data_IF_686507918923
#
_entry.id   IF_686507918923
#
_cell.length_a   1.000
_cell.length_b   1.000
_cell.length_c   1.000
_cell.angle_alpha   90.00
_cell.angle_beta   90.00
_cell.angle_gamma   90.00
#
_symmetry.space_group_name_H-M   'P 1'
#
loop_
_entity.id
_entity.type
_entity.pdbx_description
1 polymer ?
#
# COMPACT_ATOMS: atom_id res chain seq x y z
N UNK A 1 -17.17 -10.11 9.87
CA UNK A 1 -16.03 -11.10 10.30
C UNK A 1 -15.41 -10.26 10.19
N UNK A 2 -14.51 -8.89 9.31
CA UNK A 2 -13.72 -8.22 9.61
C UNK A 2 -13.08 -6.95 10.87
N UNK A 3 -14.75 -6.90 10.84
CA UNK A 3 -14.39 -6.14 12.51
C UNK A 3 -14.63 -6.92 13.93
N UNK A 4 -14.80 -8.33 13.59
CA UNK A 4 -15.06 -8.80 15.14
C UNK A 4 -13.35 -9.96 15.52
N UNK A 5 -12.66 -10.56 14.23
CA UNK A 5 -11.25 -11.02 14.08
C UNK A 5 -9.88 -9.99 14.31
N UNK A 6 -8.83 -10.77 15.35
CA UNK A 6 -7.46 -10.27 14.89
C UNK A 6 -6.79 -9.90 13.33
N UNK A 7 -6.28 -9.09 13.30
CA UNK A 7 -5.50 -8.87 11.60
C UNK A 7 -4.63 -10.66 11.75
N UNK A 8 -4.09 -11.30 13.24
CA UNK A 8 -3.08 -12.53 12.06
C UNK A 8 -4.43 -13.56 11.94
N UNK A 9 -5.85 -13.36 12.62
CA UNK A 9 -6.51 -14.18 11.97
C UNK A 9 -7.22 -14.28 11.06
N UNK A 10 -7.21 -13.05 10.60
CA UNK A 10 -8.16 -12.77 9.14
C UNK A 10 -6.89 -12.98 7.83
N UNK A 11 -5.26 -12.87 8.46
CA UNK A 11 -4.63 -13.25 7.65
C UNK A 11 -4.81 -14.79 7.49
N UNK A 12 -4.35 -15.70 8.39
CA UNK A 12 -4.86 -17.01 8.48
C UNK A 12 -5.78 -17.16 7.65
N UNK A 13 -6.98 -16.80 7.64
CA UNK A 13 -8.65 -17.21 6.98
C UNK A 13 -7.99 -17.15 5.79
N UNK A 14 -7.45 -15.83 5.20
CA UNK A 14 -7.30 -15.58 3.74
C UNK A 14 -6.05 -17.13 2.65
N UNK A 15 -5.21 -17.10 3.62
CA UNK A 15 -4.38 -18.54 3.19
C UNK A 15 -5.12 -19.33 3.25
N UNK A 16 -5.78 -20.02 4.14
CA UNK A 16 -6.93 -21.18 4.24
C UNK A 16 -7.78 -21.03 2.67
N UNK A 17 -8.05 -19.72 3.33
CA UNK A 17 -9.36 -19.79 1.74
C UNK A 17 -8.23 -19.65 0.17
N UNK A 18 -7.61 -19.46 -0.11
CA UNK A 18 -6.49 -19.48 -0.97
C UNK A 18 -6.25 -21.14 -1.10
N UNK A 19 -5.56 -21.58 -0.21
CA UNK A 19 -5.90 -23.43 -0.36
C UNK A 19 -6.68 -23.85 -0.40
N UNK A 20 -7.77 -23.61 -0.41
CA UNK A 20 -9.13 -24.44 -0.26
C UNK A 20 -10.01 -24.57 -2.14
N UNK A 21 -9.79 -22.57 -2.24
CA UNK A 21 -10.17 -22.44 -3.62
C UNK A 21 -9.27 -21.88 -4.77
N UNK A 22 -8.11 -22.29 -4.68
CA UNK A 22 -7.09 -22.28 -5.69
C UNK A 22 -6.87 -21.00 -5.93
N UNK A 23 -7.24 -19.62 -5.42
CA UNK A 23 -7.30 -18.37 -5.65
C UNK A 23 -7.43 -17.24 -4.18
N UNK A 24 -7.01 -15.83 -4.79
CA UNK A 24 -7.26 -15.20 -3.88
C UNK A 24 -8.59 -14.49 -3.56
N UNK A 25 -8.94 -13.95 -2.07
CA UNK A 25 -10.66 -13.86 -1.70
C UNK A 25 -10.45 -12.23 -2.54
N UNK A 26 -9.20 -11.56 -2.40
CA UNK A 26 -9.89 -10.44 -3.48
C UNK A 26 -9.89 -10.75 -5.08
N UNK A 27 -9.90 -12.05 -5.45
CA UNK A 27 -10.51 -12.18 -6.72
C UNK A 27 -11.97 -12.67 -6.84
N UNK A 28 -12.20 -13.39 -5.68
CA UNK A 28 -13.73 -13.79 -5.69
C UNK A 28 -14.73 -12.82 -5.52
N UNK A 29 -13.98 -11.53 -4.30
CA UNK A 29 -14.55 -10.15 -4.99
C UNK A 29 -14.86 -9.64 -5.99
N UNK A 30 -14.02 -10.29 -7.06
CA UNK A 30 -13.69 -9.41 -8.00
C UNK A 30 -15.49 -10.07 -9.08
N UNK A 31 -15.47 -11.43 -8.85
CA UNK A 31 -16.53 -11.97 -9.95
C UNK A 31 -18.36 -11.84 -8.84
N UNK A 32 -17.94 -11.54 -7.98
CA UNK A 32 -19.28 -11.58 -7.17
C UNK A 32 -20.12 -10.51 -7.09
N UNK A 33 -19.50 -9.35 -7.45
CA UNK A 33 -20.11 -7.87 -7.34
C UNK A 33 -19.01 -6.86 -7.98
N UNK A 34 -19.17 -6.22 -8.66
CA UNK A 34 -18.84 -4.51 -9.17
C UNK A 34 -19.71 -3.44 -8.41
N UNK A 35 -20.16 -3.78 -7.29
CA UNK A 35 -20.82 -2.92 -6.47
C UNK A 35 -19.76 -1.58 -5.43
N UNK A 36 -20.77 -0.72 -4.73
CA UNK A 36 -19.77 0.18 -3.82
C UNK A 36 -19.32 -0.58 -3.41
N UNK A 37 -19.53 -1.45 -2.72
CA UNK A 37 -18.98 -2.15 -1.20
C UNK A 37 -17.56 -2.82 -1.65
N UNK A 38 -17.41 -3.57 -2.68
CA UNK A 38 -16.90 -4.56 -2.87
C UNK A 38 -14.95 -3.94 -3.43
N UNK A 39 -15.69 -2.87 -3.88
CA UNK A 39 -14.04 -1.93 -3.96
C UNK A 39 -13.45 -1.91 -2.48
N UNK A 40 -14.27 -1.32 -1.82
CA UNK A 40 -13.40 -0.54 -0.42
C UNK A 40 -13.54 -1.72 0.29
N UNK A 41 -14.08 -3.11 0.22
CA UNK A 41 -13.54 -4.41 0.95
C UNK A 41 -12.31 -4.95 0.35
N UNK A 42 -11.85 -4.78 -0.57
CA UNK A 42 -11.18 -5.10 -1.44
C UNK A 42 -9.54 -4.74 -0.85
N UNK A 43 -9.82 -3.09 -0.81
CA UNK A 43 -8.38 -2.43 0.02
C UNK A 43 -8.49 -3.09 1.15
N UNK A 44 -9.60 -2.80 2.09
CA UNK A 44 -9.82 -3.63 3.49
C UNK A 44 -8.49 -4.92 3.37
N UNK A 45 -8.73 -5.93 2.54
CA UNK A 45 -8.22 -7.19 2.57
C UNK A 45 -6.86 -7.44 2.17
N UNK A 46 -6.22 -6.47 1.13
CA UNK A 46 -5.38 -6.09 0.54
C UNK A 46 -4.38 -5.28 2.01
N UNK A 47 -4.85 -4.30 2.46
CA UNK A 47 -4.10 -3.60 3.74
C UNK A 47 -3.62 -4.75 5.08
N UNK A 48 -5.17 -5.46 5.29
CA UNK A 48 -4.45 -6.86 5.79
C UNK A 48 -3.41 -8.00 5.72
N UNK A 49 -3.45 -8.18 4.37
CA UNK A 49 -3.15 -9.29 3.72
C UNK A 49 -1.06 -8.77 3.60
N UNK A 50 -1.19 -7.91 2.68
CA UNK A 50 -0.27 -7.36 2.48
C UNK A 50 0.13 -5.79 2.39
N UNK A 51 0.48 -5.09 3.78
CA UNK A 51 0.39 -4.00 3.65
C UNK A 51 1.40 -3.04 3.02
N UNK A 52 2.72 -3.41 3.06
CA UNK A 52 3.59 -3.08 2.26
C UNK A 52 3.57 -2.44 1.18
N UNK A 53 2.77 -3.92 0.37
CA UNK A 53 2.56 -3.94 -1.15
C UNK A 53 1.40 -2.96 -1.25
N UNK A 54 0.75 -3.03 -0.46
CA UNK A 54 -1.03 -1.76 -0.60
C UNK A 54 -0.48 -0.57 -0.61
N UNK A 55 0.41 -0.25 0.30
CA UNK A 55 1.05 0.79 0.69
C UNK A 55 1.92 1.58 -0.74
N UNK A 56 3.26 0.56 -1.27
CA UNK A 56 3.47 0.39 -2.30
C UNK A 56 2.78 1.09 -3.79
N UNK A 57 1.32 0.25 -3.74
CA UNK A 57 0.55 0.50 -5.09
C UNK A 57 -0.01 2.17 -4.97
N UNK A 58 -0.56 2.67 -3.29
CA UNK A 58 -0.88 3.99 -3.18
C UNK A 58 -0.08 4.79 -3.81
N UNK A 59 1.32 4.68 -2.88
CA UNK A 59 2.09 5.46 -3.57
C UNK A 59 2.38 6.01 -5.25
N UNK A 60 2.40 4.90 -6.03
CA UNK A 60 2.96 4.78 -7.46
C UNK A 60 1.57 5.19 -8.09
N UNK A 61 0.44 5.29 -7.34
CA UNK A 61 -0.92 5.51 -8.40
C UNK A 61 -0.93 7.07 -7.77
N UNK A 62 -0.63 7.73 -6.76
CA UNK A 62 -1.12 8.71 -6.08
C UNK A 62 0.25 9.57 -6.70
N UNK A 63 1.07 9.43 -7.29
CA UNK A 63 2.37 10.16 -7.79
C UNK A 63 1.82 9.87 -9.40
N UNK A 64 0.99 9.32 -10.14
CA UNK A 64 1.60 9.48 -11.44
C UNK A 64 0.75 10.63 -12.23
N UNK A 65 0.88 11.75 -12.89
CA UNK A 65 0.93 12.92 -13.52
C UNK A 65 -0.44 13.20 -13.68
N UNK A 66 -1.48 12.48 -14.33
CA UNK A 66 -2.76 12.77 -14.34
C UNK A 66 -3.53 12.64 -12.93
N UNK A 67 -3.16 12.32 -12.03
CA UNK A 67 -3.52 11.82 -10.59
C UNK A 67 -2.86 12.25 -9.47
N UNK A 68 -2.25 12.84 -9.45
CA UNK A 68 -1.40 13.45 -8.52
C UNK A 68 -2.13 13.71 -6.88
N UNK A 69 -2.07 12.80 -6.09
CA UNK A 69 -2.71 13.28 -5.36
C UNK A 69 -1.40 13.32 -3.74
N UNK A 70 -1.17 14.41 -3.77
CA UNK A 70 -0.43 14.76 -2.37
C UNK A 70 -0.79 14.53 -0.98
N UNK A 71 -2.13 14.74 -0.68
CA UNK A 71 -2.74 14.34 0.70
C UNK A 71 -2.34 13.34 0.78
N UNK A 72 -2.51 11.90 -0.14
CA UNK A 72 -1.84 10.83 -0.23
C UNK A 72 -0.95 10.46 0.07
N UNK A 73 -0.22 10.63 -0.67
CA UNK A 73 1.47 10.89 -0.59
C UNK A 73 1.70 11.02 0.65
N UNK A 74 1.16 12.33 1.24
CA UNK A 74 1.72 12.65 2.58
C UNK A 74 1.49 11.46 3.53
N UNK A 75 -0.07 11.13 3.69
CA UNK A 75 -0.52 10.08 4.81
C UNK A 75 0.06 8.73 4.26
N UNK A 76 0.31 8.72 3.48
CA UNK A 76 1.06 6.80 3.09
C UNK A 76 2.39 6.74 3.47
N UNK A 77 3.10 8.05 3.39
CA UNK A 77 4.41 8.08 4.08
C UNK A 77 4.97 8.17 5.54
N UNK A 78 3.90 9.57 5.66
CA UNK A 78 3.87 9.45 7.25
C UNK A 78 2.86 8.62 8.28
N UNK A 79 2.03 8.30 7.87
CA UNK A 79 0.75 7.22 8.12
C UNK A 79 1.27 5.74 8.12
N UNK A 80 2.61 5.41 7.84
CA UNK A 80 2.60 4.03 7.67
C UNK A 80 3.55 3.18 8.75
N UNK A 81 3.73 4.40 10.17
CA UNK A 81 4.00 3.72 10.91
C UNK A 81 3.93 2.03 12.12
N UNK A 82 2.68 1.34 11.76
CA UNK A 82 2.44 0.34 11.82
C UNK A 82 2.93 -1.05 10.90
N UNK A 83 3.62 -0.58 9.71
CA UNK A 83 3.71 -1.29 8.44
C UNK A 83 5.48 -0.65 8.38
N UNK A 84 6.06 0.35 8.86
CA UNK A 84 7.49 0.85 9.02
C UNK A 84 8.10 0.91 6.88
N UNK A 85 8.69 2.27 7.37
CA UNK A 85 8.81 2.92 5.57
C UNK A 85 9.40 2.01 5.10
N UNK A 86 10.54 1.03 5.68
CA UNK A 86 11.58 0.21 5.59
C UNK A 86 10.95 -0.99 4.59
N UNK A 87 10.03 -1.34 5.30
CA UNK A 87 8.91 -2.55 4.28
C UNK A 87 8.37 -2.23 3.32
N UNK A 88 7.85 -0.42 3.12
CA UNK A 88 7.31 -0.09 1.92
C UNK A 88 8.41 0.21 0.95
N UNK A 89 9.62 0.78 1.27
CA UNK A 89 10.82 1.21 0.39
C UNK A 89 11.00 -0.39 -0.37
N UNK A 90 11.15 -1.59 0.10
CA UNK A 90 11.79 -2.83 -0.09
C UNK A 90 10.60 -3.06 -1.08
N UNK A 91 9.22 -3.36 -1.18
CA UNK A 91 7.80 -3.69 -1.72
C UNK A 91 8.02 -2.22 -2.60
N UNK A 92 8.31 -1.47 -2.77
CA UNK A 92 7.94 -0.26 -4.02
C UNK A 92 9.21 -0.61 -5.16
N UNK A 93 10.57 -0.10 -4.32
CA UNK A 93 11.64 -0.79 -5.37
C UNK A 93 11.63 -2.44 -6.23
N UNK A 94 10.98 -3.56 -5.27
CA UNK A 94 10.63 -4.89 -5.76
C UNK A 94 9.60 -4.94 -7.26
N UNK A 95 8.63 -3.92 -6.87
CA UNK A 95 7.59 -3.75 -7.43
C UNK A 95 7.28 -2.87 -8.87
N UNK A 96 8.45 -1.67 -8.63
CA UNK A 96 8.49 -0.70 -9.71
C UNK A 96 9.75 -0.40 -10.25
N UNK A 97 10.86 -1.16 -9.49
CA UNK A 97 12.29 -0.96 -10.19
C UNK A 97 13.07 0.14 -9.92
N UNK A 98 12.37 1.07 -9.66
CA UNK A 98 13.20 2.60 -8.63
C UNK A 98 12.71 2.68 -7.14
N UNK A 99 13.84 3.53 -6.59
CA UNK A 99 13.45 3.37 -4.90
C UNK A 99 12.36 4.62 -5.15
N UNK A 100 12.14 4.43 -3.94
CA UNK A 100 10.61 5.47 -3.39
C UNK A 100 11.25 6.57 -3.30
N UNK A 101 12.28 7.07 -3.02
CA UNK A 101 12.81 8.67 -3.06
C UNK A 101 12.86 9.59 -4.30
N UNK A 102 13.68 8.50 -5.09
CA UNK A 102 13.69 9.04 -6.76
C UNK A 102 12.37 8.89 -7.00
N UNK A 103 11.72 8.15 -7.22
CA UNK A 103 10.04 8.32 -7.53
C UNK A 103 9.33 9.37 -7.39
N UNK A 104 9.40 9.81 -5.72
CA UNK A 104 8.94 11.23 -5.42
C UNK A 104 9.79 12.43 -5.99
N UNK A 105 11.13 12.33 -6.31
CA UNK A 105 11.92 13.02 -6.62
C UNK A 105 11.22 13.63 -8.27
N UNK A 106 10.93 12.82 -9.10
CA UNK A 106 10.67 12.64 -10.30
C UNK A 106 9.52 13.15 -10.71
N UNK A 107 8.44 12.57 -10.04
CA UNK A 107 6.83 13.02 -10.24
C UNK A 107 6.57 13.96 -9.12
N UNK A 108 7.07 14.39 -8.45
CA UNK A 108 6.49 15.60 -7.59
C UNK A 108 7.38 17.01 -7.91
N UNK A 109 6.45 18.05 -7.77
CA UNK A 109 7.14 19.49 -8.48
C UNK A 109 8.14 19.79 -7.31
N UNK A 110 9.34 20.22 -7.82
CA UNK A 110 10.31 20.90 -7.21
C UNK A 110 10.05 21.76 -5.96
N UNK A 111 10.07 21.65 -4.44
CA UNK A 111 9.24 22.15 -3.15
C UNK A 111 9.94 21.63 -2.34
N UNK A 112 10.24 22.09 -1.07
CA UNK A 112 10.11 22.03 0.16
C UNK A 112 9.29 20.90 0.62
N UNK A 113 8.44 20.84 0.20
CA UNK A 113 7.42 20.34 0.60
C UNK A 113 7.77 18.54 0.01
N UNK A 114 8.12 18.62 -1.88
CA UNK A 114 9.16 17.51 -1.97
C UNK A 114 9.86 16.87 -1.27
N UNK A 115 11.44 17.85 -0.85
CA UNK A 115 12.60 17.82 -0.26
C UNK A 115 12.29 16.92 1.23
N UNK A 116 11.03 17.74 2.13
CA UNK A 116 10.69 16.64 2.91
C UNK A 116 10.21 15.71 3.02
N UNK A 117 9.74 15.19 1.63
CA UNK A 117 9.41 13.74 1.59
C UNK A 117 10.36 13.28 1.17
N UNK A 118 10.85 13.55 0.56
CA UNK A 118 12.13 12.52 0.02
C UNK A 118 13.12 12.28 1.26
N UNK A 119 13.58 13.12 1.98
CA UNK A 119 14.20 13.15 3.57
C UNK A 119 13.68 11.90 4.17
N UNK A 120 12.37 11.76 4.52
CA UNK A 120 11.76 10.73 5.13
C UNK A 120 11.79 9.60 4.68
N UNK A 121 11.51 9.37 3.21
CA UNK A 121 11.50 8.16 2.64
C UNK A 121 13.04 7.55 2.46
N UNK A 122 13.92 8.32 2.38
CA UNK A 122 15.65 8.32 2.59
C UNK A 122 15.57 7.44 3.74
N UNK A 123 15.41 8.40 5.03
CA UNK A 123 15.95 8.27 6.45
C UNK A 123 16.05 6.84 6.60
N UNK A 124 17.09 5.99 7.17
CA UNK A 124 16.95 4.85 7.77
C UNK A 124 16.40 4.88 8.83
N UNK A 125 15.83 4.46 9.91
CA UNK A 125 15.82 4.71 11.41
C UNK A 125 16.67 3.51 11.85
N UNK A 126 17.94 3.91 11.98
CA UNK A 126 18.50 3.07 12.95
C UNK A 126 17.55 2.65 14.18
N UNK A 127 17.28 1.29 14.56
CA UNK A 127 17.10 1.17 15.77
C UNK A 127 18.24 1.06 16.62
#
# INVERSE_FOLDING_TARGET
MFSKRSIPQLRLAFCSYKHIYGHDYTKALKINGSGEFEGPLRVVVKCIYNPSKYYSKLLHRSMLPAATDTRMVTRAILGSDDVGIDEIRSAFQSSYGKSLAEYIQENLPGSDYRDFLVAVASASVAQ
#
